data_IF_661922742162
#
_entry.id   IF_661922742162
#
_cell.length_a   1.000
_cell.length_b   1.000
_cell.length_c   1.000
_cell.angle_alpha   90.00
_cell.angle_beta   90.00
_cell.angle_gamma   90.00
#
_symmetry.space_group_name_H-M   'P 1'
#
loop_
_entity.id
_entity.type
_entity.pdbx_description
1 polymer ?
#
# COMPACT_ATOMS: atom_id res chain seq x y z
N UNK A 1 8.92 -28.44 12.43
CA UNK A 1 9.89 -27.83 12.57
C UNK A 1 10.29 -26.48 11.55
N UNK A 2 9.95 -26.29 10.46
CA UNK A 2 9.52 -25.31 9.80
C UNK A 2 8.43 -24.44 10.33
N UNK A 3 7.77 -24.40 10.72
CA UNK A 3 6.69 -23.76 10.91
C UNK A 3 7.45 -22.73 12.61
N UNK A 4 8.08 -23.19 13.50
CA UNK A 4 8.99 -22.89 14.63
C UNK A 4 9.80 -21.53 14.29
N UNK A 5 10.76 -22.08 13.14
CA UNK A 5 11.53 -21.59 12.30
C UNK A 5 10.79 -20.01 12.11
N UNK A 6 10.14 -20.09 11.27
CA UNK A 6 9.30 -19.06 10.32
C UNK A 6 8.88 -17.82 11.59
N UNK A 7 8.11 -18.98 12.78
CA UNK A 7 7.58 -17.95 13.75
C UNK A 7 8.43 -16.97 14.64
N UNK A 8 9.79 -18.16 14.71
CA UNK A 8 10.51 -16.95 15.64
C UNK A 8 11.29 -16.39 14.98
N UNK A 9 11.67 -16.07 13.54
CA UNK A 9 12.01 -15.39 12.58
C UNK A 9 11.23 -14.17 12.71
N UNK A 10 9.59 -13.89 12.37
CA UNK A 10 8.66 -12.94 12.87
C UNK A 10 8.70 -12.08 13.75
N UNK A 11 9.15 -12.69 15.13
CA UNK A 11 9.39 -12.22 16.48
C UNK A 11 10.10 -11.06 16.51
N UNK A 12 11.34 -12.34 16.12
CA UNK A 12 12.88 -11.73 16.11
C UNK A 12 13.10 -10.19 15.34
N UNK A 13 11.97 -10.03 14.25
CA UNK A 13 11.53 -9.06 13.43
C UNK A 13 10.76 -7.70 14.03
N UNK A 14 10.14 -8.43 14.68
CA UNK A 14 9.14 -7.38 15.45
C UNK A 14 9.97 -6.99 16.46
N UNK A 15 11.04 -8.23 17.35
CA UNK A 15 11.36 -6.97 18.35
C UNK A 15 12.72 -5.75 18.00
N UNK A 16 12.98 -5.97 16.70
CA UNK A 16 13.47 -4.58 16.08
C UNK A 16 12.82 -3.51 16.28
N UNK A 17 11.79 -3.59 16.37
CA UNK A 17 11.05 -2.05 16.13
C UNK A 17 10.11 -1.99 17.74
N UNK A 18 9.98 -3.05 18.39
CA UNK A 18 9.04 -2.94 19.75
C UNK A 18 9.63 -3.36 20.83
N UNK A 19 9.85 -2.94 21.93
CA UNK A 19 10.22 -3.48 23.52
C UNK A 19 10.21 -5.02 23.55
N UNK A 20 10.82 -5.39 24.20
CA UNK A 20 10.74 -6.82 24.60
C UNK A 20 9.82 -7.41 25.63
N UNK A 21 9.07 -6.64 26.46
CA UNK A 21 7.53 -6.41 27.48
C UNK A 21 6.52 -7.08 26.34
N UNK A 22 6.46 -6.63 25.35
CA UNK A 22 5.32 -6.81 24.37
C UNK A 22 5.40 -7.91 23.83
N UNK A 23 5.97 -8.64 23.35
CA UNK A 23 6.80 -10.08 23.27
C UNK A 23 7.19 -10.82 24.39
N UNK A 24 6.73 -10.79 25.06
CA UNK A 24 7.42 -11.54 26.42
C UNK A 24 6.53 -12.91 26.57
N UNK A 25 4.91 -12.48 26.42
CA UNK A 25 3.97 -13.98 26.17
C UNK A 25 4.28 -14.64 24.90
N UNK A 26 4.11 -14.20 24.06
CA UNK A 26 4.66 -14.96 22.74
C UNK A 26 5.88 -15.78 22.61
N UNK A 27 6.79 -14.85 23.45
CA UNK A 27 8.35 -15.98 23.74
C UNK A 27 8.25 -17.08 24.40
N UNK A 28 6.82 -16.54 25.56
CA UNK A 28 7.30 -18.09 26.47
C UNK A 28 6.53 -18.89 25.91
N UNK A 29 5.31 -18.84 24.74
CA UNK A 29 4.42 -19.98 23.77
C UNK A 29 5.12 -20.67 23.34
N UNK A 30 6.55 -19.54 22.75
CA UNK A 30 7.63 -20.47 21.87
C UNK A 30 8.38 -21.46 22.39
N UNK A 31 8.44 -21.20 23.61
CA UNK A 31 9.46 -21.75 24.44
C UNK A 31 9.03 -23.31 24.94
N UNK A 32 7.35 -23.29 25.03
CA UNK A 32 6.41 -24.13 25.76
C UNK A 32 6.52 -25.55 24.50
N UNK A 33 7.02 -24.82 23.22
CA UNK A 33 6.76 -26.14 21.75
C UNK A 33 8.39 -26.25 22.36
N UNK A 34 9.32 -26.38 23.12
CA UNK A 34 10.63 -26.89 22.79
C UNK A 34 10.74 -27.95 24.05
N UNK A 35 9.63 -27.57 25.18
CA UNK A 35 9.54 -28.59 26.47
C UNK A 35 9.78 -30.43 25.80
N UNK A 36 10.44 -31.19 26.45
CA UNK A 36 10.18 -32.39 25.97
C UNK A 36 9.14 -32.75 27.03
N UNK A 37 8.45 -34.13 26.61
CA UNK A 37 7.40 -34.65 27.10
C UNK A 37 5.85 -34.46 26.82
N UNK A 38 5.61 -33.73 25.57
CA UNK A 38 4.19 -33.89 25.31
C UNK A 38 3.84 -35.08 24.30
N UNK A 39 2.82 -35.85 24.35
CA UNK A 39 2.08 -36.09 22.99
C UNK A 39 2.02 -35.53 21.90
N UNK A 40 2.27 -36.36 21.01
CA UNK A 40 2.11 -35.71 19.19
C UNK A 40 0.80 -34.91 19.41
N UNK A 41 -0.30 -35.53 19.95
CA UNK A 41 -1.84 -34.32 19.96
C UNK A 41 -1.48 -33.51 20.33
N UNK A 42 -1.22 -33.24 21.67
CA UNK A 42 -0.76 -31.85 22.35
C UNK A 42 -0.05 -31.20 21.84
N UNK A 43 1.09 -31.70 20.89
CA UNK A 43 2.37 -31.06 20.74
C UNK A 43 1.87 -30.37 18.71
N UNK A 44 0.99 -30.93 18.43
CA UNK A 44 0.22 -30.01 17.86
C UNK A 44 -0.45 -28.53 17.73
N UNK A 45 -1.58 -29.21 19.15
CA UNK A 45 -2.65 -28.25 19.19
C UNK A 45 -1.64 -27.05 20.07
N UNK A 46 -0.87 -27.34 20.71
CA UNK A 46 0.35 -26.04 21.31
C UNK A 46 0.96 -25.45 20.08
N UNK A 47 1.46 -26.48 18.76
CA UNK A 47 2.01 -25.66 17.73
C UNK A 47 0.87 -24.48 17.15
N UNK A 48 -0.23 -24.85 17.21
CA UNK A 48 -1.55 -24.35 16.36
C UNK A 48 -1.58 -22.93 17.11
N UNK A 49 -2.15 -23.30 18.37
CA UNK A 49 -2.62 -22.18 19.35
C UNK A 49 -0.98 -20.96 19.00
N UNK A 50 0.27 -21.31 19.33
CA UNK A 50 1.62 -20.49 19.16
C UNK A 50 1.59 -19.75 18.10
N UNK A 51 0.74 -20.20 16.56
CA UNK A 51 1.02 -20.11 15.54
C UNK A 51 -0.25 -19.12 15.38
N UNK A 52 -1.30 -19.03 15.99
CA UNK A 52 -2.38 -17.87 16.42
C UNK A 52 -1.96 -16.54 17.40
N UNK A 53 -1.53 -16.82 18.72
CA UNK A 53 -0.45 -15.80 18.90
C UNK A 53 0.21 -15.20 18.50
N UNK A 54 1.27 -15.43 17.51
CA UNK A 54 2.17 -14.75 16.78
C UNK A 54 1.30 -14.31 15.20
N UNK A 55 0.27 -14.96 14.88
CA UNK A 55 0.20 -14.00 13.87
C UNK A 55 -1.22 -13.13 14.17
N UNK A 56 -1.50 -13.05 15.72
CA UNK A 56 -2.19 -11.58 16.33
C UNK A 56 -1.35 -10.48 16.63
N UNK A 57 -0.46 -11.16 16.80
CA UNK A 57 1.27 -9.72 17.10
C UNK A 57 1.05 -9.56 15.68
N UNK A 58 1.55 -10.28 14.55
CA UNK A 58 1.64 -10.16 13.57
C UNK A 58 0.90 -8.44 12.82
N UNK A 59 -0.28 -8.94 12.90
CA UNK A 59 -1.74 -8.50 12.74
C UNK A 59 -1.75 -6.48 13.38
N UNK A 60 -1.07 -6.20 14.38
CA UNK A 60 -1.07 -4.83 15.53
C UNK A 60 -0.34 -3.88 14.88
N UNK A 61 0.68 -4.62 13.97
CA UNK A 61 1.47 -3.38 13.02
C UNK A 61 1.62 -4.21 11.58
N UNK A 62 0.49 -3.26 10.50
CA UNK A 62 0.19 -3.64 9.22
C UNK A 62 -0.20 -2.17 8.64
N UNK A 63 0.21 -1.87 7.29
CA UNK A 63 -0.35 -1.37 6.82
C UNK A 63 -2.13 -2.32 5.89
N UNK A 64 -2.85 -0.87 5.95
CA UNK A 64 -3.94 -0.92 5.43
C UNK A 64 -4.22 -1.58 3.70
N UNK A 65 -4.72 -2.54 3.43
CA UNK A 65 -5.36 -2.73 2.08
C UNK A 65 -5.94 -1.79 1.43
N UNK A 66 -6.46 -1.73 0.31
CA UNK A 66 -6.90 -0.41 -0.45
C UNK A 66 -7.16 -0.56 -1.51
N UNK A 67 -8.46 -0.13 -2.29
CA UNK A 67 -8.29 0.08 -3.65
C UNK A 67 -8.69 1.59 -3.85
N UNK A 68 -7.96 1.80 -5.09
CA UNK A 68 -7.75 3.42 -5.58
C UNK A 68 -7.95 3.38 -7.35
N UNK A 69 -9.02 4.76 -7.42
CA UNK A 69 -8.57 4.63 -9.26
C UNK A 69 -8.07 6.48 -9.02
N UNK A 70 -6.79 6.26 -10.02
CA UNK A 70 -6.03 7.73 -10.27
C UNK A 70 -6.83 7.83 -11.97
N UNK A 71 -7.07 9.40 -11.97
CA UNK A 71 -7.44 9.76 -12.31
C UNK A 71 -6.79 11.33 -13.58
N UNK A 72 -5.70 11.45 -13.03
CA UNK A 72 -4.95 12.34 -12.70
C UNK A 72 -3.19 12.24 -13.06
N UNK A 73 -2.29 12.86 -13.81
CA UNK A 73 -1.09 11.96 -14.11
C UNK A 73 -0.17 12.24 -12.24
N UNK A 74 -0.42 12.97 -11.68
CA UNK A 74 -0.66 13.36 -10.13
C UNK A 74 -1.25 13.25 -9.22
N UNK A 75 -1.13 12.57 -8.54
CA UNK A 75 -1.98 12.81 -7.31
C UNK A 75 -1.63 11.98 -5.78
N UNK A 76 -2.50 12.18 -4.98
CA UNK A 76 -2.01 12.02 -3.41
C UNK A 76 -2.33 11.24 -3.02
N UNK A 77 -2.05 9.29 -2.59
CA UNK A 77 -2.24 8.17 -2.57
C UNK A 77 -2.41 8.38 -1.26
N UNK A 78 -3.79 8.23 -0.32
CA UNK A 78 -3.85 7.95 1.09
C UNK A 78 -3.97 6.37 1.73
N UNK A 79 -2.49 6.23 2.35
CA UNK A 79 -2.08 5.02 2.60
C UNK A 79 -2.24 5.00 4.89
N UNK A 80 -3.12 4.35 4.64
CA UNK A 80 -3.30 3.99 6.69
C UNK A 80 -2.56 3.13 6.72
N UNK A 81 -1.38 3.43 8.02
CA UNK A 81 -0.95 2.75 8.92
C UNK A 81 -1.91 1.89 10.27
N UNK A 82 -1.45 1.33 11.02
CA UNK A 82 -1.84 0.45 12.01
C UNK A 82 -0.70 0.40 13.05
N UNK A 83 -1.13 0.94 13.81
CA UNK A 83 -0.06 0.64 15.77
C UNK A 83 -1.19 0.34 16.63
N UNK A 84 -1.29 -1.21 16.58
CA UNK A 84 -1.91 -1.35 18.26
C UNK A 84 -1.10 -2.37 18.85
N UNK A 85 0.18 -1.85 18.91
CA UNK A 85 0.96 -1.88 20.31
C UNK A 85 0.90 -0.49 21.11
N UNK A 86 0.86 -0.81 22.39
CA UNK A 86 0.93 0.26 23.40
C UNK A 86 2.44 0.77 23.77
N UNK A 87 3.22 1.05 22.62
CA UNK A 87 4.00 1.54 22.35
C UNK A 87 4.61 2.19 21.14
N UNK A 88 4.95 2.86 21.26
CA UNK A 88 5.59 4.04 20.18
C UNK A 88 6.66 3.33 19.00
N UNK A 89 6.58 3.49 17.72
CA UNK A 89 6.71 2.36 16.70
C UNK A 89 7.22 3.56 15.62
N UNK A 90 9.28 3.26 15.41
CA UNK A 90 9.79 3.97 14.40
C UNK A 90 9.71 2.49 13.01
N UNK A 91 9.58 3.41 12.11
CA UNK A 91 9.32 2.39 11.07
C UNK A 91 9.56 3.07 9.58
N UNK A 92 9.61 2.70 8.50
CA UNK A 92 9.66 2.95 6.96
C UNK A 92 9.00 2.24 6.33
N UNK A 93 8.11 2.82 5.48
CA UNK A 93 7.10 2.04 4.51
C UNK A 93 8.00 2.31 2.72
N UNK A 94 7.78 0.75 2.96
CA UNK A 94 8.27 0.93 1.61
C UNK A 94 6.96 0.09 0.74
N UNK A 95 7.14 0.73 -0.73
CA UNK A 95 6.11 0.74 -1.81
C UNK A 95 6.41 0.35 -2.88
N UNK A 96 6.44 -0.73 -3.39
CA UNK A 96 6.96 -1.53 -4.65
C UNK A 96 5.92 -1.76 -5.82
N UNK A 97 6.07 -1.12 -6.69
CA UNK A 97 4.80 -1.67 -8.01
C UNK A 97 5.08 -2.73 -8.55
N UNK A 98 3.95 -3.26 -9.18
CA UNK A 98 4.21 -4.42 -9.80
C UNK A 98 4.43 -4.11 -11.81
N UNK A 99 4.23 -3.17 -11.80
CA UNK A 99 4.68 -2.68 -13.31
C UNK A 99 5.19 -0.92 -13.53
N UNK A 100 5.98 -0.39 -14.44
CA UNK A 100 6.41 1.18 -14.97
C UNK A 100 4.56 1.52 -14.58
N UNK A 101 3.44 1.39 -14.79
CA UNK A 101 2.66 2.32 -15.09
C UNK A 101 2.52 3.26 -14.12
N UNK A 102 2.97 3.11 -12.56
CA UNK A 102 3.36 4.31 -11.97
C UNK A 102 4.56 4.20 -11.35
N UNK A 103 4.62 5.40 -10.60
CA UNK A 103 6.29 6.20 -9.87
C UNK A 103 5.90 6.64 -8.41
N UNK A 104 6.21 5.95 -7.78
CA UNK A 104 5.65 5.78 -5.96
C UNK A 104 7.06 5.72 -5.33
N UNK A 105 6.86 6.87 -4.65
CA UNK A 105 8.32 6.82 -3.37
C UNK A 105 7.74 5.72 -1.83
N UNK A 106 8.60 5.12 -1.28
CA UNK A 106 8.33 5.22 0.16
C UNK A 106 9.12 5.94 1.15
N UNK A 107 8.11 6.16 2.18
CA UNK A 107 8.55 6.86 3.25
C UNK A 107 9.33 6.58 4.30
N UNK A 108 9.90 7.10 4.41
CA UNK A 108 11.35 7.00 5.97
C UNK A 108 10.40 7.47 6.75
N UNK A 109 11.01 7.09 8.46
CA UNK A 109 11.53 7.68 9.76
C UNK A 109 9.83 8.18 10.01
N UNK A 110 8.76 6.78 9.81
CA UNK A 110 7.68 7.03 10.17
C UNK A 110 7.37 6.70 11.72
N UNK A 111 7.10 7.49 12.99
CA UNK A 111 6.76 7.51 14.13
C UNK A 111 5.12 7.06 14.16
N UNK A 112 4.82 5.98 14.97
CA UNK A 112 3.50 5.63 14.63
C UNK A 112 3.23 5.43 16.14
N UNK A 113 2.07 5.96 16.58
CA UNK A 113 2.27 6.47 18.20
C UNK A 113 1.02 4.87 18.83
N UNK A 114 1.53 4.52 20.06
CA UNK A 114 0.46 3.75 20.95
C UNK A 114 -0.63 3.60 20.22
N UNK A 115 -1.48 2.41 19.78
CA UNK A 115 -3.13 2.05 20.25
C UNK A 115 -3.35 3.49 19.23
N UNK A 116 -2.93 3.65 17.81
CA UNK A 116 -2.82 4.49 16.65
C UNK A 116 -3.04 4.44 15.13
N UNK A 117 -4.10 4.69 14.56
CA UNK A 117 -3.90 4.86 12.97
C UNK A 117 -3.79 5.97 12.53
N UNK A 118 -2.30 6.03 11.65
CA UNK A 118 -1.58 6.95 10.85
C UNK A 118 -2.38 6.96 9.28
N UNK A 119 -2.84 8.00 8.95
CA UNK A 119 -2.75 8.15 7.73
C UNK A 119 -2.05 8.70 6.79
N UNK A 120 -1.06 8.33 5.32
CA UNK A 120 0.04 9.05 4.83
C UNK A 120 -1.34 9.16 3.39
N UNK A 121 -0.49 10.22 3.10
CA UNK A 121 -0.87 11.02 1.78
C UNK A 121 0.40 11.43 0.76
N UNK A 122 0.53 10.26 -0.26
CA UNK A 122 1.79 9.74 -0.55
C UNK A 122 1.88 10.51 -2.56
N UNK A 123 2.99 11.20 -2.22
CA UNK A 123 2.61 11.52 -3.93
C UNK A 123 2.66 10.51 -5.38
N UNK A 124 1.67 10.01 -5.84
CA UNK A 124 1.99 9.06 -6.76
C UNK A 124 1.98 9.89 -8.40
N UNK A 125 2.69 9.14 -9.42
CA UNK A 125 2.58 9.84 -10.72
C UNK A 125 2.28 8.46 -11.54
N UNK A 126 0.94 8.68 -12.38
CA UNK A 126 0.54 8.11 -13.40
C UNK A 126 1.27 7.96 -14.65
N UNK A 127 2.46 6.90 -15.35
CA UNK A 127 2.95 6.49 -16.34
C UNK A 127 1.94 6.36 -17.57
N UNK A 128 0.97 5.39 -17.39
CA UNK A 128 0.21 4.89 -18.04
C UNK A 128 -0.85 3.70 -17.72
N UNK A 129 -2.09 4.19 -18.41
CA UNK A 129 -3.53 3.82 -18.05
C UNK A 129 -3.74 2.16 -18.18
N UNK A 130 -4.10 1.75 -17.00
CA UNK A 130 -4.86 0.54 -16.97
C UNK A 130 -4.44 0.03 -15.77
N UNK A 131 -4.91 -1.36 -14.76
CA UNK A 131 -4.56 -1.72 -13.76
C UNK A 131 -3.18 -1.80 -13.45
N UNK A 132 -3.13 -1.79 -12.26
CA UNK A 132 -1.96 -2.31 -11.21
C UNK A 132 -2.14 -2.56 -9.91
N UNK A 133 -0.82 -2.79 -9.34
CA UNK A 133 -1.05 -3.28 -8.16
C UNK A 133 0.08 -2.48 -7.20
N UNK A 134 0.24 -2.28 -6.20
CA UNK A 134 1.53 -2.01 -5.09
C UNK A 134 1.33 -2.67 -4.23
N UNK A 135 2.44 -3.12 -3.92
CA UNK A 135 2.78 -3.64 -2.75
C UNK A 135 3.71 -2.69 -1.71
N UNK A 136 2.68 -2.77 -0.64
CA UNK A 136 3.34 -1.96 0.29
C UNK A 136 3.72 -2.55 1.80
N UNK A 137 4.95 -2.11 2.67
CA UNK A 137 5.32 -3.36 3.51
C UNK A 137 6.22 -2.30 4.72
N UNK A 138 5.89 -2.60 5.74
CA UNK A 138 6.56 -1.71 6.81
C UNK A 138 7.71 -2.46 6.80
N UNK A 139 9.00 -1.64 7.09
CA UNK A 139 10.34 -2.02 7.45
C UNK A 139 11.17 -1.21 8.17
N UNK A 140 11.87 -2.01 8.72
CA UNK A 140 13.05 -1.40 10.19
C UNK A 140 14.00 -0.37 9.28
N UNK A 141 14.71 0.33 10.39
CA UNK A 141 15.92 1.15 10.04
C UNK A 141 16.65 0.82 8.93
N UNK A 142 16.89 -0.57 9.03
CA UNK A 142 17.75 -1.74 7.98
C UNK A 142 17.10 -2.17 7.26
N UNK A 143 16.01 -1.88 6.37
CA UNK A 143 15.23 -1.67 5.70
C UNK A 143 14.55 -3.48 5.34
N UNK A 144 14.56 -3.99 6.76
CA UNK A 144 13.79 -5.24 6.35
C UNK A 144 12.66 -5.49 7.01
N UNK A 145 11.86 -6.17 6.05
CA UNK A 145 10.60 -5.96 6.33
C UNK A 145 9.53 -6.92 7.59
N UNK A 146 9.00 -5.82 8.05
CA UNK A 146 7.95 -6.64 9.40
C UNK A 146 6.52 -6.68 8.73
N UNK A 147 5.98 -7.46 9.46
CA UNK A 147 4.83 -8.11 9.42
C UNK A 147 4.43 -8.31 7.93
N UNK A 148 3.33 -8.56 7.28
CA UNK A 148 2.48 -8.56 6.28
C UNK A 148 2.57 -7.84 5.18
N UNK A 149 2.77 -7.90 4.06
CA UNK A 149 2.31 -6.71 2.67
C UNK A 149 1.35 -6.88 2.65
N UNK A 150 0.95 -5.60 2.31
CA UNK A 150 -0.52 -5.15 1.88
C UNK A 150 -0.44 -5.28 0.44
N UNK A 151 -1.77 -5.58 -0.18
CA UNK A 151 -1.57 -5.23 -1.64
C UNK A 151 -2.62 -4.24 -1.89
N UNK A 152 -2.42 -2.98 -2.94
CA UNK A 152 -3.16 -1.96 -2.46
C UNK A 152 -3.23 -2.16 -4.26
N UNK A 153 -4.69 -2.35 -4.60
CA UNK A 153 -5.12 -2.08 -6.42
C UNK A 153 -5.27 -0.88 -6.95
N UNK A 154 -4.93 -1.02 -7.81
CA UNK A 154 -5.12 0.59 -8.49
C UNK A 154 -5.35 0.61 -9.82
N UNK A 155 -6.55 1.65 -9.97
CA UNK A 155 -6.80 1.53 -11.78
C UNK A 155 -6.86 3.25 -12.41
N UNK A 156 -5.48 3.01 -13.17
CA UNK A 156 -5.31 4.54 -13.72
C UNK A 156 -6.01 4.67 -14.77
N UNK A 157 -6.54 5.53 -14.79
CA UNK A 157 -7.29 6.35 -15.96
C UNK A 157 -7.26 7.17 -16.55
N UNK A 158 -5.79 8.00 -16.90
CA UNK A 158 -5.50 9.58 -16.86
C UNK A 158 -5.72 9.79 -18.44
N UNK A 159 -6.35 10.59 -18.78
CA UNK A 159 -6.64 11.66 -19.86
C UNK A 159 -5.56 12.45 -19.95
N UNK A 160 -4.69 12.37 -21.29
CA UNK A 160 -4.03 13.50 -21.65
C UNK A 160 -4.16 14.62 -21.81
N UNK A 161 -3.59 15.79 -21.55
CA UNK A 161 -4.39 17.20 -21.14
C UNK A 161 -3.92 18.09 -22.65
N UNK A 162 -3.04 17.19 -23.77
CA UNK A 162 -2.77 17.32 -24.98
C UNK A 162 -3.76 16.89 -25.65
N UNK A 163 -5.04 16.08 -25.42
CA UNK A 163 -6.00 15.96 -26.25
C UNK A 163 -6.91 16.63 -25.90
N UNK A 164 -7.05 17.50 -25.16
CA UNK A 164 -8.28 18.34 -24.24
C UNK A 164 -8.12 19.71 -25.59
N UNK A 165 -6.64 19.83 -25.51
CA UNK A 165 -6.24 21.34 -26.61
C UNK A 165 -6.69 20.62 -28.01
N UNK A 166 -6.55 19.81 -28.65
CA UNK A 166 -6.45 19.64 -29.89
C UNK A 166 -8.23 19.52 -30.17
N UNK A 167 -8.73 18.72 -29.07
CA UNK A 167 -10.47 18.61 -29.69
C UNK A 167 -10.67 20.50 -29.58
N UNK A 168 -10.42 21.13 -28.88
CA UNK A 168 -10.85 22.60 -28.18
C UNK A 168 -10.70 23.35 -29.47
N UNK A 169 -8.89 23.37 -29.91
CA UNK A 169 -8.79 23.91 -31.41
C UNK A 169 -9.42 23.34 -32.30
N UNK A 170 -9.94 22.13 -32.31
CA UNK A 170 -10.41 21.39 -33.59
C UNK A 170 -12.38 22.33 -33.50
N UNK A 171 -12.70 22.29 -32.32
CA UNK A 171 -13.76 22.81 -32.27
C UNK A 171 -13.96 24.06 -32.60
N UNK A 172 -13.04 25.34 -32.18
CA UNK A 172 -12.86 26.35 -32.87
C UNK A 172 -12.73 26.92 -34.08
N UNK A 173 -12.09 25.88 -34.95
CA UNK A 173 -11.59 25.97 -36.00
C UNK A 173 -13.04 25.86 -37.21
N UNK A 174 -13.32 24.78 -36.43
CA UNK A 174 -15.46 24.45 -37.33
C UNK A 174 -15.91 25.46 -37.27
N UNK A 175 -16.12 26.41 -36.12
CA UNK A 175 -16.76 27.53 -35.24
C UNK A 175 -16.76 28.39 -36.34
N UNK A 176 -15.69 29.18 -36.74
CA UNK A 176 -14.61 29.64 -37.59
C UNK A 176 -15.39 29.37 -38.80
N UNK A 177 -14.73 28.31 -39.38
CA UNK A 177 -15.47 27.63 -40.77
C UNK A 177 -16.94 27.55 -40.61
N UNK A 178 -18.01 27.29 -40.40
CA UNK A 178 -19.07 27.26 -40.32
C UNK A 178 -19.44 28.75 -40.34
N UNK A 179 -18.94 29.74 -39.64
CA UNK A 179 -19.14 31.34 -39.97
C UNK A 179 -19.00 31.72 -41.35
N UNK A 180 -17.79 31.15 -41.60
CA UNK A 180 -16.92 31.72 -43.10
C UNK A 180 -18.45 30.96 -44.15
N UNK A 181 -18.87 29.68 -44.24
CA UNK A 181 -19.53 29.11 -44.82
C UNK A 181 -20.92 29.47 -44.66
N UNK A 182 -21.48 30.35 -43.83
CA UNK A 182 -22.70 31.08 -43.81
C UNK A 182 -22.70 32.24 -44.21
N UNK A 183 -21.61 32.86 -44.34
CA UNK A 183 -21.73 34.10 -44.85
C UNK A 183 -21.50 34.31 -46.30
N UNK A 184 -20.85 32.90 -46.84
CA UNK A 184 -20.70 32.66 -48.26
C UNK A 184 -21.63 32.07 -48.77
N UNK A 185 -22.89 31.62 -48.11
CA UNK A 185 -24.10 30.98 -48.36
C UNK A 185 -25.25 32.10 -48.98
N UNK A 186 -25.13 33.16 -47.45
CA UNK A 186 -25.98 34.30 -47.77
C UNK A 186 -25.61 35.24 -48.87
N UNK A 187 -24.18 35.11 -49.30
CA UNK A 187 -23.62 36.04 -50.27
C UNK A 187 -24.22 35.23 -51.78
N UNK A 188 -24.34 34.32 -51.67
CA UNK A 188 -24.83 33.36 -53.33
C UNK A 188 -26.32 32.98 -53.66
N UNK A 189 -27.11 33.39 -52.53
CA UNK A 189 -28.39 33.60 -52.77
C UNK A 189 -28.96 34.91 -53.31
N UNK A 190 -27.89 35.94 -52.89
CA UNK A 190 -28.62 37.18 -53.61
C UNK A 190 -28.03 37.52 -55.04
N UNK A 191 -27.26 36.23 -55.73
CA UNK A 191 -27.03 36.36 -57.17
C UNK A 191 -27.87 35.70 -58.20
#
# INVERSE_FOLDING_TARGET
MLAYTLNRRAIALLATVIPASELYGVRLRLSTLLAPGYSKESAVKLATDADEAINRQKHKLRVVVGKYRLTSEKEKLPITLVNDFNTSVLVNLQIIPKNSRVQIAGVRDIILEPSSKKQLSIPITSIATGPTTLFAQLTNSKAVGIGESAILSLNVSVISPAVAWFTTGAAILLFLGALIQSVRRIRRSRK
#
